data_IF_940041305873
#
_entry.id   IF_940041305873
#
_cell.length_a   1.000
_cell.length_b   1.000
_cell.length_c   1.000
_cell.angle_alpha   90.00
_cell.angle_beta   90.00
_cell.angle_gamma   90.00
#
_symmetry.space_group_name_H-M   'P 1'
#
loop_
_entity.id
_entity.type
_entity.pdbx_description
1 polymer ?
#
# COMPACT_ATOMS: atom_id res chain seq x y z
N UNK A 1 6.25 7.07 14.43
CA UNK A 1 5.04 6.91 14.26
C UNK A 1 4.66 7.67 12.72
N UNK A 2 5.18 8.61 12.49
CA UNK A 2 4.79 9.75 11.22
C UNK A 2 4.47 8.56 9.89
N UNK A 3 5.73 7.88 10.04
CA UNK A 3 5.50 7.03 9.03
C UNK A 3 3.93 5.97 8.96
N UNK A 4 3.90 5.01 10.10
CA UNK A 4 2.36 4.54 10.28
C UNK A 4 1.37 5.36 9.92
N UNK A 5 1.51 6.52 10.56
CA UNK A 5 0.56 7.74 10.32
C UNK A 5 0.28 8.17 8.23
N UNK A 6 1.17 7.97 8.10
CA UNK A 6 1.76 8.36 6.39
C UNK A 6 0.44 7.58 4.99
N UNK A 7 0.31 6.41 5.67
CA UNK A 7 -0.47 5.19 4.60
C UNK A 7 -1.88 5.40 5.12
N UNK A 8 -2.36 6.10 6.15
CA UNK A 8 -3.73 6.45 6.00
C UNK A 8 -4.37 7.82 5.78
N UNK A 9 -5.09 7.63 4.73
CA UNK A 9 -5.56 8.94 3.86
C UNK A 9 -5.92 10.27 4.86
N UNK A 10 -6.66 9.96 5.71
CA UNK A 10 -6.94 10.96 7.09
C UNK A 10 -5.51 11.16 7.62
N UNK A 11 -4.64 10.67 7.57
CA UNK A 11 -3.83 10.75 8.53
C UNK A 11 -2.31 11.38 7.90
N UNK A 12 -1.75 11.09 6.53
CA UNK A 12 -1.57 11.14 5.48
C UNK A 12 -0.98 12.63 5.77
N UNK A 13 -1.83 13.42 5.64
CA UNK A 13 -1.40 15.04 5.22
C UNK A 13 -0.28 15.64 6.57
N UNK A 14 -1.27 15.17 7.89
CA UNK A 14 -0.61 15.79 8.79
C UNK A 14 0.90 14.68 9.19
N UNK A 15 0.94 13.56 8.89
CA UNK A 15 1.81 12.76 8.89
C UNK A 15 2.73 13.59 8.31
N UNK A 16 2.47 13.78 6.68
CA UNK A 16 3.40 14.64 5.86
C UNK A 16 4.11 15.78 6.04
N UNK A 17 3.28 16.29 6.67
CA UNK A 17 3.53 17.84 7.42
C UNK A 17 4.49 17.67 8.72
N UNK A 18 4.88 16.66 9.24
CA UNK A 18 6.17 16.42 10.46
C UNK A 18 6.89 15.68 9.48
N UNK A 19 6.77 15.53 9.00
CA UNK A 19 8.18 14.37 8.39
C UNK A 19 8.95 15.32 7.53
N UNK A 20 7.88 16.77 6.63
CA UNK A 20 8.46 17.78 6.40
C UNK A 20 9.65 18.93 6.96
N UNK A 21 8.64 19.21 7.75
CA UNK A 21 9.11 20.25 9.34
C UNK A 21 10.08 19.66 10.05
N UNK A 22 10.21 18.30 10.29
CA UNK A 22 11.50 17.89 11.19
C UNK A 22 12.81 17.33 10.19
N UNK A 23 12.54 17.36 8.98
CA UNK A 23 13.53 16.65 7.77
C UNK A 23 14.86 17.16 7.80
N UNK A 24 15.16 19.19 8.21
CA UNK A 24 15.78 19.44 8.77
C UNK A 24 17.13 19.14 9.46
N UNK A 25 16.06 18.58 10.69
CA UNK A 25 16.44 18.09 11.92
C UNK A 25 17.62 16.68 12.29
N UNK A 26 17.30 15.64 10.68
CA UNK A 26 17.30 14.21 11.73
C UNK A 26 18.09 14.15 10.25
N UNK A 27 18.54 13.04 9.68
CA UNK A 27 19.71 11.95 9.03
C UNK A 27 18.71 11.52 8.33
N UNK A 28 18.21 12.29 6.46
CA UNK A 28 17.60 12.04 5.82
C UNK A 28 17.38 10.51 5.95
N UNK A 29 18.53 9.57 5.38
CA UNK A 29 18.72 8.23 4.91
C UNK A 29 17.89 7.63 5.81
N UNK A 30 18.10 7.53 7.68
CA UNK A 30 17.81 6.83 8.44
C UNK A 30 16.09 7.05 8.90
N UNK A 31 16.23 8.20 8.46
CA UNK A 31 14.69 9.10 8.98
C UNK A 31 13.86 8.21 7.75
N UNK A 32 14.25 8.46 6.48
CA UNK A 32 13.45 7.37 5.46
C UNK A 32 13.39 5.86 5.52
N UNK A 33 14.40 5.30 5.82
CA UNK A 33 13.73 4.03 6.48
C UNK A 33 13.04 3.76 7.61
N UNK A 34 13.26 4.14 8.67
CA UNK A 34 12.71 3.99 9.78
C UNK A 34 11.00 3.75 9.40
N UNK A 35 11.04 5.83 8.49
CA UNK A 35 9.56 6.14 8.18
C UNK A 35 8.87 4.73 7.29
N UNK A 36 9.76 4.77 6.46
CA UNK A 36 9.23 3.51 5.25
C UNK A 36 8.89 2.26 6.01
N UNK A 37 9.86 2.05 7.48
CA UNK A 37 8.97 0.29 8.03
C UNK A 37 7.57 0.74 8.71
N UNK A 38 7.91 2.42 9.34
CA UNK A 38 6.41 2.21 10.12
C UNK A 38 5.31 2.22 9.16
N UNK A 39 5.77 2.91 7.77
CA UNK A 39 4.57 2.65 6.72
C UNK A 39 4.03 1.73 6.32
N UNK A 40 4.93 0.74 5.96
CA UNK A 40 4.98 -0.70 6.13
C UNK A 40 3.99 -1.59 6.87
N UNK A 41 3.99 -1.25 8.31
CA UNK A 41 3.51 -1.59 9.34
C UNK A 41 2.03 -1.27 9.10
N UNK A 42 1.83 0.06 8.78
CA UNK A 42 0.21 0.25 8.65
C UNK A 42 -0.54 -0.12 7.69
N UNK A 43 0.65 -0.20 6.08
CA UNK A 43 -0.20 -1.05 5.24
C UNK A 43 -0.34 -2.43 5.50
N UNK A 44 0.32 -3.12 5.92
CA UNK A 44 0.03 -4.77 6.80
C UNK A 44 -1.03 -5.06 7.44
N UNK A 45 -1.00 -3.88 8.38
CA UNK A 45 -2.57 -4.10 9.36
C UNK A 45 -3.42 -3.76 8.41
N UNK A 46 -3.96 -2.96 7.43
CA UNK A 46 -4.82 -2.67 6.28
C UNK A 46 -5.25 -4.11 5.62
N UNK A 47 -4.02 -4.32 5.19
CA UNK A 47 -4.07 -5.39 4.18
C UNK A 47 -4.73 -6.95 4.88
N UNK A 48 -3.77 -7.14 6.37
CA UNK A 48 -4.24 -8.18 7.00
C UNK A 48 -5.43 -8.11 7.78
N UNK A 49 -5.92 -6.50 8.09
CA UNK A 49 -7.55 -6.70 8.72
C UNK A 49 -8.60 -6.85 7.06
N UNK A 50 -8.13 -6.44 6.19
CA UNK A 50 -9.49 -6.32 5.16
C UNK A 50 -9.27 -7.92 4.52
N UNK A 51 -8.28 -8.61 4.24
CA UNK A 51 -8.50 -9.79 4.14
C UNK A 51 -9.23 -11.15 4.83
N UNK A 52 -8.85 -10.83 6.04
CA UNK A 52 -8.97 -11.51 7.04
C UNK A 52 -10.55 -11.03 7.19
N UNK A 53 -11.06 -9.55 7.35
CA UNK A 53 -12.41 -9.62 7.30
C UNK A 53 -13.26 -9.52 6.17
N UNK A 54 -12.71 -9.95 4.78
CA UNK A 54 -13.20 -10.17 3.23
C UNK A 54 -13.39 -11.60 3.37
N UNK A 55 -12.18 -12.33 3.95
CA UNK A 55 -11.78 -13.89 3.72
C UNK A 55 -12.95 -14.62 2.82
N UNK A 56 -13.81 -14.66 4.04
CA UNK A 56 -15.05 -15.70 3.50
C UNK A 56 -16.07 -14.45 2.09
N UNK A 57 -16.20 -13.39 1.87
CA UNK A 57 -17.06 -13.22 0.82
C UNK A 57 -16.07 -13.41 -0.38
N UNK A 58 -14.65 -13.07 -0.46
CA UNK A 58 -13.99 -13.73 -0.89
C UNK A 58 -13.94 -15.21 -1.90
N UNK A 59 -13.97 -16.12 -0.69
CA UNK A 59 -14.49 -17.04 -1.07
C UNK A 59 -15.62 -17.31 -1.88
N UNK A 60 -16.58 -16.82 -1.50
CA UNK A 60 -18.22 -17.09 -1.77
C UNK A 60 -18.24 -16.86 -3.16
N UNK A 61 -17.76 -14.84 -3.17
CA UNK A 61 -17.52 -14.75 -5.04
C UNK A 61 -16.50 -14.92 -5.76
N UNK A 62 -15.89 -16.17 -5.06
CA UNK A 62 -14.97 -16.94 -5.98
C UNK A 62 -15.61 -17.81 -6.39
N UNK A 63 -17.02 -18.29 -6.06
CA UNK A 63 -17.28 -19.89 -6.25
C UNK A 63 -18.68 -19.08 -7.26
N UNK A 64 -19.12 -18.01 -7.49
CA UNK A 64 -19.88 -17.50 -8.46
C UNK A 64 -19.52 -17.63 -9.63
N UNK A 65 -20.43 -18.18 -10.23
CA UNK A 65 -20.82 -19.29 -12.17
C UNK A 65 -20.07 -17.67 -12.83
N UNK A 66 -20.11 -16.44 -12.72
CA UNK A 66 -19.67 -15.47 -13.73
C UNK A 66 -17.74 -15.40 -13.30
N UNK A 67 -18.08 -15.45 -12.45
CA UNK A 67 -16.32 -15.08 -11.82
C UNK A 67 -15.62 -16.35 -11.98
N UNK A 68 -15.86 -17.58 -11.53
CA UNK A 68 -15.66 -19.31 -12.13
C UNK A 68 -14.99 -18.86 -13.51
N UNK A 69 -15.79 -18.33 -14.47
CA UNK A 69 -16.24 -18.38 -16.27
C UNK A 69 -14.87 -17.43 -16.51
N UNK A 70 -14.41 -16.51 -15.82
CA UNK A 70 -13.43 -15.32 -16.04
C UNK A 70 -11.85 -15.99 -15.48
N UNK A 71 -12.39 -16.60 -14.10
CA UNK A 71 -11.06 -17.34 -13.57
C UNK A 71 -10.64 -18.32 -13.87
N UNK A 72 -11.36 -19.16 -14.97
CA UNK A 72 -10.92 -20.47 -15.95
C UNK A 72 -10.08 -19.81 -17.09
N UNK A 73 -10.41 -18.87 -17.69
CA UNK A 73 -10.17 -18.06 -18.69
C UNK A 73 -8.79 -16.87 -18.24
N UNK A 74 -8.55 -16.45 -17.81
CA UNK A 74 -7.65 -15.52 -17.82
C UNK A 74 -6.20 -16.41 -16.31
N UNK A 75 -5.38 -16.36 -17.23
CA UNK A 75 -4.26 -17.04 -16.64
C UNK A 75 -3.63 -16.22 -15.28
N UNK A 76 -3.25 -17.18 -14.35
CA UNK A 76 -3.26 -16.59 -12.89
C UNK A 76 -1.92 -15.09 -13.24
N UNK A 77 -0.82 -15.67 -13.95
CA UNK A 77 -0.05 -14.49 -14.03
C UNK A 77 -0.50 -13.47 -14.63
N UNK A 78 -1.62 -13.45 -15.58
CA UNK A 78 -2.16 -12.08 -15.96
C UNK A 78 -3.02 -11.47 -15.11
N UNK A 79 -3.56 -12.14 -14.32
CA UNK A 79 -4.61 -11.85 -13.29
C UNK A 79 -3.79 -10.68 -12.17
N UNK A 80 -2.47 -11.32 -12.05
CA UNK A 80 -1.56 -11.04 -11.15
C UNK A 80 -1.33 -9.33 -11.34
N UNK A 81 -0.57 -9.78 -12.99
CA UNK A 81 -0.26 -8.57 -13.72
C UNK A 81 -1.22 -7.03 -13.43
N UNK A 82 -2.54 -7.44 -13.93
CA UNK A 82 -3.92 -6.67 -14.19
C UNK A 82 -4.39 -5.57 -12.80
N UNK A 83 -4.11 -6.52 -11.52
CA UNK A 83 -4.61 -6.05 -10.32
C UNK A 83 -3.41 -5.31 -9.57
N UNK A 84 -2.20 -5.73 -10.29
CA UNK A 84 -0.64 -5.11 -9.34
C UNK A 84 -0.88 -3.39 -10.29
N UNK A 85 -1.53 -3.73 -11.66
CA UNK A 85 -0.92 -2.30 -12.42
C UNK A 85 -2.46 -1.45 -11.59
N UNK A 86 -3.37 -1.78 -12.04
CA UNK A 86 -4.93 -1.37 -11.28
C UNK A 86 -4.64 -0.38 -9.54
N UNK A 87 -3.88 -1.37 -9.15
CA UNK A 87 -3.33 -1.15 -7.77
C UNK A 87 -2.27 -0.63 -7.45
N UNK A 88 -1.52 -0.42 -8.09
CA UNK A 88 -0.43 0.94 -8.55
C UNK A 88 -0.66 1.48 -9.10
N UNK A 89 -2.05 1.92 -9.90
CA UNK A 89 -1.97 3.03 -10.68
C UNK A 89 -3.19 3.72 -8.96
N UNK A 90 -3.94 2.97 -8.35
CA UNK A 90 -4.54 3.36 -7.46
C UNK A 90 -4.05 4.58 -6.35
N UNK A 91 -2.77 3.46 -6.14
CA UNK A 91 -1.62 3.80 -5.02
C UNK A 91 -1.02 5.08 -5.40
N UNK A 92 -0.42 5.53 -6.49
CA UNK A 92 0.24 6.32 -7.32
C UNK A 92 -0.68 7.66 -7.05
N UNK A 93 -2.50 7.33 -7.54
CA UNK A 93 -2.90 8.32 -7.69
C UNK A 93 -2.74 9.30 -6.35
N UNK A 94 -3.45 10.58 -6.38
CA UNK A 94 -3.95 11.17 -5.81
C UNK A 94 -4.98 10.50 -3.90
N UNK A 95 -5.90 9.43 -4.96
CA UNK A 95 -6.67 8.59 -3.78
C UNK A 95 -5.56 8.23 -2.61
N UNK A 96 -6.56 7.93 -1.59
CA UNK A 96 -6.14 7.26 -0.50
C UNK A 96 -5.54 5.39 -0.72
N UNK A 97 -4.36 5.90 -0.40
CA UNK A 97 -3.85 4.61 -0.56
C UNK A 97 -4.63 2.63 0.35
N UNK A 98 -4.99 3.34 0.89
CA UNK A 98 -6.07 2.36 2.00
C UNK A 98 -7.15 1.87 1.03
N UNK A 99 -7.63 2.19 -0.93
CA UNK A 99 -8.18 1.70 -1.55
C UNK A 99 -7.32 0.59 -2.93
N UNK A 100 -5.45 1.26 -2.74
CA UNK A 100 -5.07 0.31 -3.47
C UNK A 100 -5.11 -1.20 -2.74
N UNK A 101 -4.74 -0.38 -1.44
CA UNK A 101 -4.02 -1.81 -0.59
C UNK A 101 -5.00 -2.92 -0.35
N UNK A 102 -6.60 -2.22 -0.38
CA UNK A 102 -7.78 -3.19 0.63
C UNK A 102 -7.75 -3.83 -0.92
N UNK A 103 -7.96 -3.35 -2.72
CA UNK A 103 -7.40 -4.05 -3.96
C UNK A 103 -6.70 -5.28 -3.46
N UNK A 104 -5.34 -5.01 -3.63
CA UNK A 104 -4.02 -6.14 -3.08
C UNK A 104 -4.76 -7.39 -2.09
N UNK A 105 -5.32 -6.77 -1.17
CA UNK A 105 -5.92 -7.58 0.03
C UNK A 105 -7.03 -8.55 -0.14
N UNK A 106 -7.97 -8.28 -1.59
CA UNK A 106 -8.99 -8.86 -1.95
C UNK A 106 -8.48 -9.85 -2.49
N UNK A 107 -7.43 -10.05 -3.33
CA UNK A 107 -7.16 -10.43 -4.80
C UNK A 107 -5.91 -12.08 -3.75
N UNK A 108 -6.47 -12.89 -4.42
CA UNK A 108 -6.34 -14.28 -4.08
C UNK A 108 -4.59 -14.49 -4.74
N UNK A 109 -4.43 -13.77 -5.78
CA UNK A 109 -2.87 -13.64 -6.82
C UNK A 109 -1.92 -12.74 -6.02
N UNK A 110 -2.23 -12.59 -5.03
CA UNK A 110 -0.87 -11.43 -4.55
C UNK A 110 -0.85 -12.44 -2.89
N UNK A 111 0.05 -12.78 -2.85
CA UNK A 111 1.37 -12.70 -1.25
C UNK A 111 1.60 -12.10 -0.56
N UNK A 112 1.25 -12.61 0.47
CA UNK A 112 1.84 -11.00 1.89
C UNK A 112 2.67 -10.46 1.40
N UNK A 113 4.03 -11.16 1.22
CA UNK A 113 5.31 -11.04 0.91
C UNK A 113 5.81 -10.10 -0.26
N UNK A 114 5.00 -10.32 -1.30
CA UNK A 114 5.01 -9.61 -2.86
C UNK A 114 4.29 -7.96 -2.37
N UNK A 115 3.45 -8.12 -1.57
CA UNK A 115 2.20 -6.60 -0.92
C UNK A 115 3.74 -6.00 -0.23
N UNK A 116 4.26 -7.29 0.86
CA UNK A 116 4.84 -6.12 2.06
C UNK A 116 5.92 -5.28 1.36
N UNK A 117 6.91 -6.10 0.33
CA UNK A 117 8.19 -5.83 -0.84
C UNK A 117 7.60 -4.32 -1.56
N UNK A 118 6.55 -4.34 -2.09
CA UNK A 118 6.29 -3.39 -3.02
C UNK A 118 5.51 -1.90 -2.08
N UNK A 119 4.53 -2.03 -0.93
CA UNK A 119 4.60 -1.25 0.22
C UNK A 119 6.02 -0.53 0.86
N UNK A 120 6.47 -1.11 0.95
CA UNK A 120 7.80 -0.77 1.44
C UNK A 120 8.62 0.01 0.61
N UNK A 121 8.50 -0.55 -0.62
CA UNK A 121 9.44 0.40 -1.46
C UNK A 121 8.42 1.70 -2.18
N UNK A 122 7.39 1.57 -2.13
CA UNK A 122 6.54 2.33 -3.05
C UNK A 122 6.42 3.85 -1.56
N UNK A 123 6.24 3.38 -0.73
CA UNK A 123 6.10 4.10 0.76
C UNK A 123 7.71 4.71 1.12
N UNK A 124 8.89 3.93 1.06
CA UNK A 124 9.99 4.83 1.44
C UNK A 124 10.37 5.74 0.26
N UNK A 125 9.95 5.39 -0.60
CA UNK A 125 10.51 6.45 -1.93
C UNK A 125 9.52 7.73 -2.33
N UNK A 126 8.08 7.95 -1.32
CA UNK A 126 7.08 8.75 -1.49
C UNK A 126 7.46 9.51 0.18
N UNK A 127 8.57 9.00 1.11
CA UNK A 127 8.55 9.19 1.75
C UNK A 127 10.31 10.03 1.69
N UNK A 128 11.01 9.77 0.82
CA UNK A 128 12.35 10.24 0.59
C UNK A 128 12.14 11.44 0.34
N UNK A 129 10.91 11.52 -0.65
CA UNK A 129 10.79 12.81 -1.84
C UNK A 129 10.00 13.78 -0.83
N UNK A 130 9.50 13.71 0.19
CA UNK A 130 9.00 14.19 1.30
C UNK A 130 10.04 15.29 2.03
N UNK A 131 10.94 13.83 2.39
CA UNK A 131 12.18 14.53 3.18
C UNK A 131 13.34 15.28 2.87
N UNK A 132 13.32 15.24 0.85
CA UNK A 132 14.40 15.54 0.37
C UNK A 132 13.91 16.83 0.14
N UNK A 133 12.51 17.53 0.03
CA UNK A 133 11.76 18.34 -0.23
C UNK A 133 11.97 19.16 0.86
N UNK A 134 11.41 18.86 1.95
CA UNK A 134 11.63 19.37 3.18
C UNK A 134 13.29 19.95 3.92
N UNK A 135 13.99 19.02 3.43
CA UNK A 135 15.45 19.51 3.72
C UNK A 135 15.85 20.87 2.99
N UNK A 136 15.39 20.69 1.88
CA UNK A 136 15.47 22.14 1.00
C UNK A 136 15.09 23.12 1.54
N UNK A 137 13.99 23.04 1.61
CA UNK A 137 13.02 24.11 1.97
C UNK A 137 13.85 24.54 3.07
#
# INVERSE_FOLDING_TARGET
MAGILFVYGFTAAPATAVLLITARNQHIILAGFIAGFGALAGDLLIFRFIRHSFADEVELLSKERSLQYINNKIPTRLKKYLILILAGFIISSPLPDEIGVSLLAVSTAISTKVFSVLAYMLNTAGIFVVLVIGNLL
#
